data_IF_453521249571
#
_entry.id   IF_453521249571
#
_cell.length_a   1.000
_cell.length_b   1.000
_cell.length_c   1.000
_cell.angle_alpha   90.00
_cell.angle_beta   90.00
_cell.angle_gamma   90.00
#
_symmetry.space_group_name_H-M   'P 1'
#
loop_
_entity.id
_entity.type
_entity.pdbx_description
1 polymer ?
#
# COMPACT_ATOMS: atom_id res chain seq x y z
N UNK A 1 51.76 -32.65 -7.88
CA UNK A 1 51.03 -32.19 -6.64
C UNK A 1 50.59 -31.35 -7.70
N UNK A 2 49.41 -31.38 -8.18
CA UNK A 2 48.32 -30.04 -9.57
C UNK A 2 47.31 -29.95 -9.10
N UNK A 3 46.09 -30.96 -8.26
CA UNK A 3 45.14 -31.12 -7.60
C UNK A 3 44.26 -30.07 -6.77
N UNK A 4 45.36 -29.21 -5.85
CA UNK A 4 45.08 -28.43 -4.98
C UNK A 4 44.65 -26.97 -4.94
N UNK A 5 45.17 -26.17 -5.95
CA UNK A 5 44.74 -24.66 -6.61
C UNK A 5 44.03 -24.65 -7.32
N UNK A 6 43.21 -25.52 -8.40
CA UNK A 6 42.35 -25.50 -8.68
C UNK A 6 40.87 -25.56 -8.45
N UNK A 7 40.68 -26.80 -7.07
CA UNK A 7 39.43 -26.82 -6.16
C UNK A 7 39.27 -25.12 -5.60
N UNK A 8 40.30 -24.74 -5.04
CA UNK A 8 40.23 -23.65 -4.37
C UNK A 8 39.76 -22.04 -5.08
N UNK A 9 40.22 -22.31 -6.21
CA UNK A 9 39.99 -21.07 -7.34
C UNK A 9 38.14 -21.16 -7.26
N UNK A 10 37.48 -22.69 -7.42
CA UNK A 10 36.39 -23.28 -7.92
C UNK A 10 35.09 -22.60 -6.48
N UNK A 11 35.86 -23.17 -5.16
CA UNK A 11 35.02 -22.78 -4.00
C UNK A 11 34.79 -21.26 -4.43
N UNK A 12 36.16 -20.39 -4.66
CA UNK A 12 36.10 -18.51 -4.21
C UNK A 12 34.84 -18.29 -5.77
N UNK A 13 35.46 -18.84 -7.10
CA UNK A 13 33.79 -18.57 -7.74
C UNK A 13 32.22 -18.95 -7.70
N UNK A 14 32.09 -19.89 -7.31
CA UNK A 14 31.14 -20.68 -6.37
C UNK A 14 30.92 -19.67 -5.36
N UNK A 15 31.07 -19.75 -4.45
CA UNK A 15 30.97 -18.45 -3.28
C UNK A 15 30.84 -17.23 -3.48
N UNK A 16 31.77 -16.75 -4.75
CA UNK A 16 31.33 -15.29 -5.34
C UNK A 16 30.11 -15.54 -6.31
N UNK A 17 29.24 -16.20 -6.76
CA UNK A 17 28.22 -16.52 -7.47
C UNK A 17 26.94 -16.70 -6.92
N UNK A 18 27.10 -17.67 -5.38
CA UNK A 18 26.29 -17.53 -4.23
C UNK A 18 25.64 -16.36 -3.78
N UNK A 19 26.50 -15.29 -3.73
CA UNK A 19 26.64 -14.34 -2.90
C UNK A 19 26.30 -12.98 -3.57
N UNK A 20 25.68 -13.31 -5.89
CA UNK A 20 25.35 -12.51 -6.58
C UNK A 20 23.44 -12.72 -6.12
N UNK A 21 22.82 -13.72 -6.18
CA UNK A 21 21.47 -13.98 -6.21
C UNK A 21 20.38 -13.99 -5.12
N UNK A 22 21.07 -13.01 -4.20
CA UNK A 22 19.93 -12.59 -3.27
C UNK A 22 19.44 -11.23 -3.48
N UNK A 23 19.34 -10.37 -4.63
CA UNK A 23 19.49 -9.22 -4.70
C UNK A 23 18.40 -8.73 -5.83
N UNK A 24 17.21 -9.86 -5.82
CA UNK A 24 15.80 -9.20 -6.62
C UNK A 24 15.05 -9.87 -6.59
N UNK A 25 14.76 -9.27 -4.63
CA UNK A 25 12.95 -9.33 -4.39
C UNK A 25 13.21 -8.03 -4.59
N UNK A 26 12.31 -7.46 -5.64
CA UNK A 26 11.53 -6.71 -5.80
C UNK A 26 10.46 -6.37 -4.79
N UNK A 27 10.64 -5.52 -3.71
CA UNK A 27 9.68 -5.27 -3.14
C UNK A 27 8.70 -4.76 -3.78
N UNK A 28 7.03 -4.90 -4.08
CA UNK A 28 6.71 -4.35 -4.96
C UNK A 28 5.93 -2.76 -4.09
N UNK A 29 6.54 -1.96 -4.65
CA UNK A 29 6.61 0.08 -4.14
C UNK A 29 5.14 -0.07 -4.36
N UNK A 30 3.88 0.37 -3.03
CA UNK A 30 3.09 0.29 -2.43
C UNK A 30 3.42 2.29 -2.56
N UNK A 31 2.53 2.45 -4.04
CA UNK A 31 1.96 4.31 -4.26
C UNK A 31 0.94 4.74 -3.55
N UNK A 32 0.18 3.90 -3.12
CA UNK A 32 -1.10 4.51 -2.31
C UNK A 32 -1.28 3.17 -1.54
N UNK A 33 -0.68 4.31 -0.36
CA UNK A 33 -1.25 3.19 1.03
C UNK A 33 -2.60 3.98 2.00
N UNK A 34 -3.15 3.27 2.02
CA UNK A 34 -4.59 3.05 2.48
C UNK A 34 -4.25 3.31 4.66
N UNK A 35 -3.26 3.92 4.63
CA UNK A 35 -2.90 4.47 6.11
C UNK A 35 -3.14 6.10 6.12
N UNK A 36 -3.47 6.30 5.42
CA UNK A 36 -4.41 7.75 5.42
C UNK A 36 -3.42 8.50 6.54
N UNK A 37 -2.28 8.95 6.75
CA UNK A 37 -1.60 9.84 7.99
C UNK A 37 -1.98 11.46 7.56
N UNK A 38 -1.96 11.89 6.27
CA UNK A 38 -2.55 13.23 5.94
C UNK A 38 -3.40 13.19 4.87
N UNK A 39 -4.10 14.19 4.50
CA UNK A 39 -4.47 14.25 3.25
C UNK A 39 -3.65 16.01 2.24
N UNK A 40 -2.41 15.70 2.86
CA UNK A 40 -1.79 16.99 2.20
C UNK A 40 -1.25 16.77 0.47
N UNK A 41 -1.25 15.11 0.77
CA UNK A 41 -1.06 14.55 -0.85
C UNK A 41 -2.67 15.00 -2.16
N UNK A 42 -3.52 14.86 -1.39
CA UNK A 42 -4.73 14.98 -2.16
C UNK A 42 -5.44 16.62 -2.28
N UNK A 43 -6.25 16.62 -3.39
CA UNK A 43 -7.04 17.57 -4.19
C UNK A 43 -8.60 17.62 -4.18
N UNK A 44 -9.46 18.32 -3.96
CA UNK A 44 -10.75 18.14 -3.69
C UNK A 44 -11.21 17.66 -5.73
N UNK A 45 -11.99 16.82 -5.67
CA UNK A 45 -12.62 16.78 -6.74
C UNK A 45 -14.34 17.01 -6.98
N UNK A 46 -14.57 18.50 -7.06
CA UNK A 46 -15.91 18.67 -7.19
C UNK A 46 -16.47 18.17 -8.70
N UNK A 47 -17.82 17.91 -8.12
CA UNK A 47 -18.30 17.09 -9.78
C UNK A 47 -19.53 18.40 -10.21
N UNK A 48 -19.82 18.80 -11.10
CA UNK A 48 -20.79 20.06 -11.72
C UNK A 48 -22.35 19.55 -11.43
N UNK A 49 -22.92 20.48 -11.10
CA UNK A 49 -24.65 20.34 -10.94
C UNK A 49 -24.61 19.47 -9.23
N UNK A 50 -23.72 19.51 -8.60
CA UNK A 50 -23.74 18.89 -6.80
C UNK A 50 -23.19 20.02 -5.71
N UNK A 51 -24.98 20.74 -5.49
CA UNK A 51 -24.68 21.54 -4.44
C UNK A 51 -24.32 21.97 -3.14
N UNK A 52 -23.66 20.54 -2.96
CA UNK A 52 -22.98 19.57 -1.59
C UNK A 52 -21.87 18.76 -1.91
N UNK A 53 -20.65 19.42 -0.86
CA UNK A 53 -19.73 18.77 -1.12
C UNK A 53 -19.58 17.89 -0.04
N UNK A 54 -18.92 16.38 -0.09
CA UNK A 54 -18.74 15.97 0.84
C UNK A 54 -17.41 16.07 1.45
N UNK A 55 -17.20 15.78 3.01
CA UNK A 55 -15.89 16.15 3.64
C UNK A 55 -15.11 15.38 4.22
N UNK A 56 -14.13 15.05 3.94
CA UNK A 56 -12.98 14.32 4.22
C UNK A 56 -12.06 14.41 5.62
N UNK A 57 -11.59 13.62 6.22
CA UNK A 57 -11.15 14.35 7.30
C UNK A 57 -10.11 12.54 7.61
N UNK A 58 -8.56 12.59 8.31
CA UNK A 58 -8.00 11.30 9.02
C UNK A 58 -8.62 11.02 10.14
N UNK A 59 -9.35 9.94 10.45
CA UNK A 59 -9.31 9.81 11.74
C UNK A 59 -8.57 8.61 12.39
N UNK A 60 -8.27 8.31 13.62
CA UNK A 60 -7.60 6.57 14.20
C UNK A 60 -8.89 5.92 14.45
N UNK A 61 -8.20 4.92 14.18
CA UNK A 61 -9.62 3.47 14.46
C UNK A 61 -8.41 2.86 15.78
N UNK A 62 -9.00 2.62 16.56
CA UNK A 62 -8.29 2.01 17.66
C UNK A 62 -9.09 0.54 17.60
N UNK A 63 -9.85 0.11 16.75
CA UNK A 63 -10.36 -1.18 16.87
C UNK A 63 -9.87 -2.76 15.74
N UNK A 64 -9.25 -3.48 17.16
CA UNK A 64 -8.65 -4.90 17.10
C UNK A 64 -9.80 -5.18 15.78
N UNK A 65 -9.83 -6.26 15.08
CA UNK A 65 -10.34 -6.82 13.45
C UNK A 65 -11.97 -7.24 13.84
N UNK A 66 -12.64 -6.72 13.11
CA UNK A 66 -14.01 -7.52 13.30
C UNK A 66 -13.57 -8.53 12.83
N UNK A 67 -14.44 -9.74 13.85
CA UNK A 67 -14.07 -11.19 13.70
C UNK A 67 -14.70 -11.65 11.64
N UNK A 68 -15.14 -11.20 11.41
CA UNK A 68 -15.67 -11.83 10.00
C UNK A 68 -14.80 -11.31 8.88
N UNK A 69 -14.05 -11.46 8.08
CA UNK A 69 -13.73 -11.91 6.81
C UNK A 69 -12.11 -11.39 6.26
N UNK A 70 -10.97 -11.47 6.45
CA UNK A 70 -9.83 -11.60 6.39
C UNK A 70 -9.11 -12.91 6.33
N UNK A 71 -8.54 -13.34 5.46
CA UNK A 71 -7.93 -14.87 5.11
C UNK A 71 -6.97 -14.97 6.50
N UNK A 72 -6.60 -16.21 7.39
CA UNK A 72 -5.79 -16.33 8.03
C UNK A 72 -4.35 -15.91 7.90
N UNK A 73 -3.84 -15.71 6.56
CA UNK A 73 -2.44 -15.24 6.40
C UNK A 73 -1.81 -13.43 6.51
N UNK A 74 -3.03 -12.76 6.46
CA UNK A 74 -2.42 -11.49 6.86
C UNK A 74 -3.19 -11.17 8.05
N UNK A 75 -2.18 -10.44 9.41
CA UNK A 75 -2.33 -10.41 10.44
C UNK A 75 -3.23 -9.06 10.68
N UNK A 76 -4.57 -8.39 10.55
CA UNK A 76 -5.15 -7.46 10.80
C UNK A 76 -4.87 -6.48 11.80
N UNK A 77 -3.64 -5.56 11.41
CA UNK A 77 -3.59 -4.74 12.20
C UNK A 77 -3.90 -3.31 11.89
N UNK A 78 -5.39 -2.93 12.40
CA UNK A 78 -6.02 -1.93 12.34
C UNK A 78 -6.35 -1.21 13.54
N UNK A 79 -4.93 -1.17 14.00
CA UNK A 79 -4.70 0.04 14.88
C UNK A 79 -3.97 0.59 13.99
N UNK A 80 -4.65 1.99 13.62
CA UNK A 80 -4.02 3.16 12.38
C UNK A 80 -5.35 4.15 12.54
N UNK A 81 -4.47 4.83 11.18
CA UNK A 81 -5.24 6.08 10.66
C UNK A 81 -6.27 5.37 9.21
N UNK A 82 -7.49 6.32 9.11
CA UNK A 82 -8.30 5.87 7.92
C UNK A 82 -8.95 7.38 7.78
N UNK A 83 -9.33 7.02 6.09
CA UNK A 83 -9.83 8.38 5.85
C UNK A 83 -11.26 8.31 5.87
N UNK A 84 -11.93 9.36 6.71
CA UNK A 84 -13.33 9.77 7.19
C UNK A 84 -14.19 10.32 6.22
N UNK A 85 -15.05 9.89 5.94
CA UNK A 85 -15.89 10.39 4.30
C UNK A 85 -17.60 10.60 5.70
N UNK A 86 -17.84 12.43 5.11
CA UNK A 86 -19.10 12.68 5.82
C UNK A 86 -19.93 13.09 4.50
N UNK A 87 -21.34 12.76 4.42
CA UNK A 87 -22.02 13.54 3.48
C UNK A 87 -23.68 13.61 3.79
N UNK A 88 -23.92 14.66 3.62
CA UNK A 88 -25.32 14.84 2.94
C UNK A 88 -26.36 15.16 2.37
N UNK A 89 -26.84 13.87 1.32
CA UNK A 89 -27.09 14.22 0.42
C UNK A 89 -26.25 14.75 -0.90
N UNK A 90 -24.84 14.38 -0.77
CA UNK A 90 -23.89 15.46 -1.33
C UNK A 90 -23.16 14.19 -1.98
N UNK A 91 -21.66 15.00 -3.25
CA UNK A 91 -20.95 14.20 -3.58
C UNK A 91 -20.03 14.86 -4.34
N UNK A 92 -18.76 14.49 -3.49
CA UNK A 92 -17.51 14.87 -4.32
C UNK A 92 -16.53 13.90 -4.07
N UNK A 93 -15.14 13.95 -5.02
CA UNK A 93 -14.51 13.05 -4.71
C UNK A 93 -13.17 13.63 -3.99
N UNK A 94 -11.96 13.16 -4.36
CA UNK A 94 -10.51 12.98 -3.37
C UNK A 94 -9.64 12.92 -4.55
N UNK A 95 -8.41 13.62 -5.24
CA UNK A 95 -8.08 13.09 -6.30
C UNK A 95 -6.12 12.98 -5.91
N UNK A 96 -5.74 11.77 -5.27
CA UNK A 96 -4.26 11.73 -5.29
C UNK A 96 -3.18 12.85 -6.32
N UNK A 97 -2.52 13.49 -5.95
CA UNK A 97 -1.66 14.70 -6.77
C UNK A 97 -0.35 14.03 -6.94
N UNK A 98 0.14 13.17 -6.55
CA UNK A 98 1.49 12.08 -7.00
C UNK A 98 0.79 11.60 -8.09
N UNK A 99 1.42 11.55 -9.94
CA UNK A 99 1.13 10.54 -10.50
C UNK A 99 1.95 9.54 -10.72
N UNK A 100 1.53 8.36 -11.01
CA UNK A 100 2.39 7.18 -11.26
C UNK A 100 1.86 6.75 -12.34
N UNK A 101 2.84 5.40 -12.97
CA UNK A 101 2.32 4.88 -14.06
C UNK A 101 1.81 3.28 -13.30
N UNK A 102 0.60 3.35 -13.81
CA UNK A 102 -0.39 2.01 -13.70
C UNK A 102 0.32 0.78 -14.00
N UNK A 103 1.18 0.75 -15.02
CA UNK A 103 2.07 -0.64 -15.53
C UNK A 103 3.21 -1.04 -14.52
N UNK A 104 3.40 0.00 -13.51
CA UNK A 104 4.28 -0.37 -12.41
C UNK A 104 4.00 -0.74 -11.25
N UNK A 105 2.64 -0.36 -11.15
CA UNK A 105 2.28 -0.62 -9.86
C UNK A 105 0.94 -1.34 -10.01
N UNK A 106 0.56 -2.31 -10.82
CA UNK A 106 -0.54 -3.35 -11.08
C UNK A 106 -1.44 -3.76 -10.48
N UNK A 107 -1.47 -3.76 -8.82
CA UNK A 107 -2.09 -3.93 -7.87
C UNK A 107 -2.73 -3.08 -6.74
N UNK A 108 -4.07 -3.07 -7.71
CA UNK A 108 -4.96 -1.82 -6.48
C UNK A 108 -5.57 -3.17 -4.98
N UNK A 109 -5.44 -2.64 -3.72
CA UNK A 109 -5.70 -3.09 -2.80
C UNK A 109 -6.83 -1.83 -2.01
N UNK A 110 -8.29 -2.16 -2.07
CA UNK A 110 -8.88 -1.26 -1.39
C UNK A 110 -9.96 -1.75 -0.30
N UNK A 111 -9.98 -1.32 0.80
CA UNK A 111 -10.80 -1.27 1.84
C UNK A 111 -12.27 -0.10 2.43
N UNK A 112 -13.20 -0.74 2.93
CA UNK A 112 -13.81 0.12 3.18
C UNK A 112 -14.89 -0.33 4.04
N UNK A 113 -15.76 0.47 4.96
CA UNK A 113 -16.54 0.37 5.57
C UNK A 113 -17.78 1.34 5.74
N UNK A 114 -18.76 1.22 5.59
CA UNK A 114 -20.22 2.24 5.24
C UNK A 114 -21.33 2.11 6.48
N UNK A 115 -21.15 3.47 6.88
CA UNK A 115 -22.16 3.09 8.28
C UNK A 115 -23.42 4.39 7.80
N UNK A 116 -24.36 3.78 8.27
CA UNK A 116 -25.85 4.78 8.33
C UNK A 116 -26.23 5.09 9.70
N UNK A 117 -26.65 6.03 9.51
CA UNK A 117 -27.49 6.70 11.08
C UNK A 117 -28.80 6.30 10.30
#
# INVERSE_FOLDING_TARGET
MVGTRRIKALLVAVTFCLGIVVADGELRDVVIDERFETLDDWEDLVFRNIDRVTEYSVIEIDDACPESGFTADRPCDHSGSALFIESDDGGSGIVQTTEFDAYDHPIVEWRWRVESN
#
